data_IF_550479047673
#
_entry.id   IF_550479047673
#
_cell.length_a   1.000
_cell.length_b   1.000
_cell.length_c   1.000
_cell.angle_alpha   90.00
_cell.angle_beta   90.00
_cell.angle_gamma   90.00
#
_symmetry.space_group_name_H-M   'P 1'
#
loop_
_entity.id
_entity.type
_entity.pdbx_description
1 polymer ?
#
# COMPACT_ATOMS: atom_id res chain seq x y z
N UNK A 1 -17.72 15.95 -9.35
CA UNK A 1 -18.22 16.24 -8.08
C UNK A 1 -16.75 15.29 -7.75
N UNK A 2 -16.02 16.10 -7.07
CA UNK A 2 -14.91 15.65 -6.70
C UNK A 2 -14.71 14.45 -4.92
N UNK A 3 -14.09 13.35 -5.20
CA UNK A 3 -13.80 12.74 -4.36
C UNK A 3 -13.70 12.86 -3.18
N UNK A 4 -12.70 14.40 -2.83
CA UNK A 4 -11.97 14.97 -2.07
C UNK A 4 -12.81 14.95 -0.96
N UNK A 5 -14.21 15.13 -0.79
CA UNK A 5 -15.28 15.47 0.53
C UNK A 5 -16.14 14.51 1.12
N UNK A 6 -15.44 13.41 0.57
CA UNK A 6 -16.01 12.30 1.32
C UNK A 6 -15.33 11.59 2.64
N UNK A 7 -13.85 12.22 2.58
CA UNK A 7 -13.20 12.25 3.93
C UNK A 7 -13.48 12.84 4.79
N UNK A 8 -13.60 14.53 4.83
CA UNK A 8 -13.57 15.41 5.77
C UNK A 8 -14.74 14.77 6.68
N UNK A 9 -16.39 14.57 6.33
CA UNK A 9 -17.35 14.43 6.61
C UNK A 9 -17.27 13.22 8.13
N UNK A 10 -15.98 11.92 7.88
CA UNK A 10 -15.66 11.41 8.68
C UNK A 10 -14.65 11.72 10.10
N UNK A 11 -14.07 12.91 9.87
CA UNK A 11 -13.28 13.53 10.49
C UNK A 11 -14.00 13.93 11.85
N UNK A 12 -15.51 14.05 11.68
CA UNK A 12 -16.21 15.12 13.02
C UNK A 12 -17.17 14.17 13.88
N UNK A 13 -16.99 12.70 14.18
CA UNK A 13 -17.42 11.81 14.76
C UNK A 13 -16.85 10.95 15.42
N UNK A 14 -15.39 10.98 15.13
CA UNK A 14 -14.42 9.49 15.63
C UNK A 14 -12.71 10.67 16.34
N UNK A 15 -13.34 11.42 16.83
CA UNK A 15 -12.15 12.11 17.61
C UNK A 15 -12.86 12.54 18.93
N UNK A 16 -12.56 11.39 19.39
CA UNK A 16 -12.61 10.84 21.23
C UNK A 16 -11.71 9.26 20.90
N UNK A 17 -10.36 9.80 21.08
CA UNK A 17 -9.37 9.04 21.71
C UNK A 17 -8.40 8.78 20.71
N UNK A 18 -7.78 9.68 19.75
CA UNK A 18 -6.28 9.53 19.11
C UNK A 18 -5.86 10.27 20.15
N UNK A 19 -4.58 9.14 20.47
CA UNK A 19 -3.36 9.73 21.58
C UNK A 19 -2.68 10.92 20.88
N UNK A 20 -2.33 11.89 20.86
CA UNK A 20 -1.54 12.88 20.41
C UNK A 20 -0.09 12.39 19.30
N UNK A 21 0.47 11.60 20.48
CA UNK A 21 1.46 10.78 19.56
C UNK A 21 1.46 10.21 18.78
N UNK A 22 -0.35 9.42 18.60
CA UNK A 22 -0.01 8.36 17.39
C UNK A 22 -0.59 9.33 16.31
N UNK A 23 -0.91 10.78 16.07
CA UNK A 23 -0.78 11.42 15.00
C UNK A 23 0.47 12.28 14.23
N UNK A 24 1.28 12.29 15.13
CA UNK A 24 2.77 12.77 15.15
C UNK A 24 3.79 11.46 14.61
N UNK A 25 3.32 10.41 14.71
CA UNK A 25 3.85 8.98 14.47
C UNK A 25 3.40 9.18 12.85
N UNK A 26 2.12 9.28 12.54
CA UNK A 26 1.29 9.37 11.77
C UNK A 26 1.95 10.37 10.44
N UNK A 27 2.29 11.71 10.81
CA UNK A 27 2.57 12.26 9.73
C UNK A 27 4.12 11.75 10.03
N UNK A 28 4.57 11.50 10.34
CA UNK A 28 6.28 11.20 10.57
C UNK A 28 6.35 10.33 9.26
N UNK A 29 5.36 8.85 9.65
CA UNK A 29 5.91 8.17 8.45
C UNK A 29 5.31 8.21 7.04
N UNK A 30 4.24 9.03 7.06
CA UNK A 30 3.63 9.48 5.32
C UNK A 30 4.82 10.42 4.81
N UNK A 31 5.95 11.47 5.88
CA UNK A 31 6.63 12.74 5.55
C UNK A 31 7.71 11.37 5.00
N UNK A 32 7.85 10.35 5.61
CA UNK A 32 8.97 9.12 4.76
C UNK A 32 8.71 8.57 4.02
N UNK A 33 7.78 8.08 3.37
CA UNK A 33 6.98 7.45 2.62
C UNK A 33 7.27 8.49 1.00
N UNK A 34 6.64 9.77 1.21
CA UNK A 34 6.92 10.69 0.49
C UNK A 34 7.97 10.60 0.00
N UNK A 35 9.27 11.01 0.93
CA UNK A 35 10.60 11.07 0.89
C UNK A 35 11.31 9.69 -0.50
N UNK A 36 10.26 8.44 0.30
CA UNK A 36 10.75 7.50 -0.30
C UNK A 36 10.33 7.26 -1.88
N UNK A 37 9.55 8.16 -2.29
CA UNK A 37 8.36 7.69 -3.50
C UNK A 37 9.52 9.45 -4.12
N UNK A 38 9.62 10.55 -3.77
CA UNK A 38 10.04 10.83 -4.50
C UNK A 38 12.22 10.88 -4.87
N UNK A 39 12.75 9.69 -4.13
CA UNK A 39 14.05 9.34 -4.32
C UNK A 39 13.87 8.55 -5.70
N UNK A 40 12.78 7.32 -5.25
CA UNK A 40 12.69 6.32 -6.25
C UNK A 40 12.06 6.47 -7.83
N UNK A 41 11.47 7.95 -7.71
CA UNK A 41 11.21 8.79 -9.10
C UNK A 41 12.38 9.23 -9.57
N UNK A 42 13.28 9.88 -9.22
CA UNK A 42 14.38 10.59 -9.07
C UNK A 42 15.72 9.43 -10.18
N UNK A 43 15.76 8.50 -8.97
CA UNK A 43 16.53 6.99 -9.69
C UNK A 43 15.77 6.28 -10.90
N UNK A 44 14.49 6.12 -11.19
CA UNK A 44 13.54 5.48 -12.24
C UNK A 44 13.88 6.81 -13.49
N UNK A 45 13.94 8.16 -13.16
CA UNK A 45 13.77 9.45 -13.95
C UNK A 45 12.41 9.49 -14.47
N UNK A 46 11.01 8.86 -13.68
CA UNK A 46 9.57 9.36 -13.75
C UNK A 46 8.82 10.58 -13.29
N UNK A 47 8.85 11.23 -13.80
CA UNK A 47 7.87 12.74 -13.11
C UNK A 47 7.03 12.29 -12.96
N UNK A 48 5.72 11.67 -13.11
CA UNK A 48 4.77 10.94 -12.42
C UNK A 48 4.77 9.43 -12.16
N UNK A 49 4.37 9.22 -11.31
CA UNK A 49 4.05 7.24 -11.41
C UNK A 49 2.24 7.17 -10.91
N UNK A 50 1.68 6.31 -11.71
CA UNK A 50 0.77 5.94 -11.79
C UNK A 50 0.43 4.02 -11.31
N UNK A 51 -0.10 3.70 -10.73
CA UNK A 51 -0.36 2.29 -10.13
C UNK A 51 -0.75 1.74 -11.56
N UNK A 52 -0.26 0.49 -11.49
CA UNK A 52 0.03 -0.37 -13.07
C UNK A 52 -1.37 -0.62 -13.19
N UNK A 53 -2.44 -0.69 -13.81
CA UNK A 53 -3.40 -1.35 -14.40
C UNK A 53 -3.54 -2.22 -15.20
N UNK A 54 -2.34 -2.55 -15.89
CA UNK A 54 -1.60 -3.74 -17.14
C UNK A 54 -0.78 -4.35 -16.68
N UNK A 55 -0.56 -5.61 -16.75
CA UNK A 55 0.70 -6.21 -16.51
C UNK A 55 2.01 -6.01 -17.88
N UNK A 56 1.27 -4.97 -18.63
CA UNK A 56 2.58 -4.66 -19.08
C UNK A 56 3.53 -4.16 -18.42
N UNK A 57 5.14 -4.68 -18.87
CA UNK A 57 6.49 -3.65 -17.78
C UNK A 57 6.77 -2.77 -19.01
N UNK A 58 6.52 -1.39 -18.14
CA UNK A 58 7.73 -0.32 -18.64
C UNK A 58 8.45 -0.58 -17.47
N UNK A 59 9.70 -0.43 -18.05
CA UNK A 59 10.82 -0.62 -17.38
C UNK A 59 11.06 0.14 -16.20
N UNK A 60 10.58 1.68 -16.66
CA UNK A 60 10.93 2.55 -15.58
C UNK A 60 10.19 2.36 -14.34
N UNK A 61 8.62 2.11 -14.48
CA UNK A 61 7.72 2.00 -13.73
C UNK A 61 7.74 0.90 -12.77
N UNK A 62 8.53 -0.16 -13.65
CA UNK A 62 9.02 -1.21 -12.49
C UNK A 62 10.03 -1.03 -11.70
N UNK A 63 11.29 -0.47 -12.44
CA UNK A 63 12.60 -0.12 -11.98
C UNK A 63 11.72 0.91 -10.37
N UNK A 64 11.01 1.95 -10.31
CA UNK A 64 10.36 2.74 -9.61
C UNK A 64 9.47 1.96 -8.56
N UNK A 65 8.80 1.20 -8.72
CA UNK A 65 8.15 0.06 -7.68
C UNK A 65 9.02 -0.63 -7.51
N UNK A 66 9.94 -1.18 -7.98
CA UNK A 66 11.18 -2.12 -7.20
C UNK A 66 12.31 -1.30 -6.00
N UNK A 67 12.35 -0.04 -6.21
CA UNK A 67 12.89 0.62 -5.33
C UNK A 67 12.22 0.71 -4.01
N UNK A 68 10.75 1.25 -4.97
CA UNK A 68 9.94 1.70 -3.39
C UNK A 68 9.16 0.64 -2.66
N UNK A 69 9.12 -0.52 -3.30
CA UNK A 69 8.81 -1.66 -2.26
C UNK A 69 9.83 -2.02 -1.01
N UNK A 70 11.46 -1.78 -1.93
CA UNK A 70 12.32 -1.89 -0.91
C UNK A 70 12.02 -0.87 0.36
N UNK A 71 12.49 0.30 -0.04
CA UNK A 71 12.67 1.37 0.77
C UNK A 71 10.86 1.15 1.95
N UNK A 72 9.95 0.87 1.10
CA UNK A 72 8.87 0.63 2.59
C UNK A 72 8.87 -0.92 3.25
N UNK A 73 9.66 -1.66 2.86
CA UNK A 73 10.54 -3.02 3.75
C UNK A 73 9.68 -4.07 3.13
N UNK A 74 8.80 -3.56 1.86
CA UNK A 74 7.73 -4.67 1.44
C UNK A 74 8.44 -5.49 0.94
N UNK A 75 10.02 -5.00 0.44
CA UNK A 75 10.80 -6.48 -0.32
C UNK A 75 11.99 -6.47 0.11
N UNK A 76 12.57 -7.23 0.81
CA UNK A 76 13.83 -7.20 1.48
C UNK A 76 14.80 -7.04 0.61
N UNK A 77 16.17 -7.29 1.35
CA UNK A 77 17.54 -6.63 0.75
C UNK A 77 17.74 -7.76 -0.46
N UNK A 78 17.18 -9.23 -0.36
CA UNK A 78 17.92 -10.36 -0.77
C UNK A 78 16.52 -10.45 -2.16
N UNK A 79 16.01 -9.77 -2.06
CA UNK A 79 14.55 -9.20 -3.04
C UNK A 79 13.45 -10.57 -2.74
N UNK A 80 12.98 -10.69 -1.50
CA UNK A 80 12.08 -11.70 -1.18
C UNK A 80 10.98 -10.41 -0.73
N UNK A 81 9.95 -11.14 -1.37
CA UNK A 81 8.42 -10.82 -0.80
C UNK A 81 8.58 -11.02 0.73
N UNK A 82 8.30 -9.70 1.55
CA UNK A 82 7.91 -9.53 3.06
C UNK A 82 6.56 -9.57 3.40
N UNK A 83 5.84 -10.49 3.30
CA UNK A 83 4.42 -11.05 3.79
C UNK A 83 3.96 -9.84 4.88
N UNK A 84 4.61 -10.46 5.94
CA UNK A 84 4.42 -9.28 7.35
C UNK A 84 4.28 -8.17 7.12
N UNK A 85 5.10 -7.49 6.20
CA UNK A 85 5.17 -5.88 6.04
C UNK A 85 3.62 -4.99 5.66
N UNK A 86 3.19 -6.06 4.81
CA UNK A 86 1.37 -5.25 4.92
C UNK A 86 0.59 -5.10 5.80
N UNK A 87 1.13 -5.39 6.95
CA UNK A 87 -0.15 -5.22 8.46
C UNK A 87 0.87 -4.08 8.78
N UNK A 88 1.85 -3.54 8.38
CA UNK A 88 1.92 -2.05 8.58
C UNK A 88 1.72 -1.03 7.67
N UNK A 89 1.38 -1.98 6.22
CA UNK A 89 1.42 -0.40 5.23
C UNK A 89 -0.68 -0.37 5.26
N UNK A 90 -1.30 -1.26 5.97
CA UNK A 90 -2.46 -0.43 6.06
C UNK A 90 -2.68 0.34 7.27
N UNK A 91 -4.30 1.11 7.29
CA UNK A 91 -4.41 2.21 7.87
C UNK A 91 -4.86 1.52 9.11
N UNK A 92 -4.47 1.83 9.95
CA UNK A 92 -5.01 1.31 11.55
C UNK A 92 -6.31 1.22 11.90
N UNK A 93 -7.17 1.48 10.46
CA UNK A 93 -8.47 1.76 10.91
C UNK A 93 -9.42 0.25 10.61
N UNK A 94 -8.77 -0.53 11.05
CA UNK A 94 -9.20 -2.15 11.51
C UNK A 94 -7.81 -3.32 10.75
N UNK A 95 -7.19 -3.09 11.90
CA UNK A 95 -5.71 -4.27 11.39
C UNK A 95 -6.50 -5.62 11.57
N UNK A 96 -7.96 -6.13 12.60
CA UNK A 96 -8.36 -7.47 12.24
C UNK A 96 -9.18 -7.47 11.06
N UNK A 97 -9.77 -6.41 10.46
CA UNK A 97 -10.16 -6.31 9.36
C UNK A 97 -9.10 -7.05 8.16
N UNK A 98 -8.18 -6.83 7.36
CA UNK A 98 -7.31 -6.91 6.65
C UNK A 98 -7.03 -8.43 6.82
N UNK A 99 -7.11 -9.66 5.33
CA UNK A 99 -7.60 -10.48 5.27
C UNK A 99 -5.62 -11.17 6.16
N UNK A 100 -5.47 -11.57 7.11
CA UNK A 100 -4.26 -12.65 7.55
C UNK A 100 -3.46 -13.08 6.29
N UNK A 101 -4.50 -13.43 4.87
CA UNK A 101 -3.73 -13.93 3.96
C UNK A 101 -3.23 -13.17 2.96
N UNK A 102 -3.78 -12.00 2.77
CA UNK A 102 -3.18 -11.00 1.10
C UNK A 102 -1.84 -11.68 1.40
N UNK A 103 -0.89 -11.20 2.50
CA UNK A 103 0.37 -11.84 2.48
C UNK A 103 0.96 -13.23 1.90
N UNK A 104 -0.09 -14.02 2.50
CA UNK A 104 -0.02 -15.76 1.58
C UNK A 104 -0.81 -16.06 0.38
N UNK A 105 -1.64 -15.38 -0.01
CA UNK A 105 -2.27 -15.08 -1.15
C UNK A 105 -0.93 -14.95 -2.33
N UNK A 106 -0.17 -14.10 -1.99
CA UNK A 106 0.33 -12.86 -3.15
C UNK A 106 1.56 -12.96 -2.83
N UNK A 107 2.32 -13.58 -1.87
CA UNK A 107 3.95 -14.30 -1.70
C UNK A 107 3.85 -15.44 -2.87
N UNK A 108 5.15 -15.08 -3.06
CA UNK A 108 5.67 -16.46 -4.04
C UNK A 108 7.03 -16.87 -3.28
N UNK A 109 6.86 -18.48 -3.38
CA UNK A 109 8.65 -18.92 -2.65
C UNK A 109 9.84 -17.86 -3.31
N UNK A 110 9.53 -17.64 -4.50
CA UNK A 110 10.62 -17.44 -5.38
C UNK A 110 11.19 -15.64 -4.98
N UNK A 111 12.04 -15.32 -5.15
CA UNK A 111 12.85 -13.96 -5.50
C UNK A 111 12.20 -12.95 -6.45
N UNK A 112 11.12 -12.03 -6.07
CA UNK A 112 10.91 -10.77 -6.69
C UNK A 112 11.64 -10.18 -7.73
N UNK A 113 11.67 -10.56 -8.88
CA UNK A 113 12.22 -9.85 -10.11
C UNK A 113 11.94 -8.59 -10.41
N UNK A 114 12.59 -7.73 -11.50
CA UNK A 114 11.65 -6.57 -12.01
C UNK A 114 10.92 -6.66 -12.88
N UNK A 115 10.64 -8.53 -13.12
CA UNK A 115 9.01 -9.08 -13.89
C UNK A 115 7.99 -9.28 -12.94
N UNK A 116 8.58 -9.51 -12.44
CA UNK A 116 7.38 -9.93 -11.15
C UNK A 116 6.69 -8.85 -10.27
N UNK A 117 7.31 -7.81 -10.19
CA UNK A 117 6.84 -6.58 -9.34
C UNK A 117 5.22 -6.29 -9.77
N UNK A 118 5.10 -5.78 -10.83
CA UNK A 118 3.98 -5.60 -11.16
C UNK A 118 2.86 -6.27 -10.47
N UNK A 119 3.09 -7.53 -11.16
CA UNK A 119 2.12 -8.60 -11.33
C UNK A 119 2.02 -8.87 -9.14
N UNK A 120 3.06 -8.64 -8.64
CA UNK A 120 2.71 -9.02 -7.08
C UNK A 120 2.02 -7.85 -6.54
N UNK A 121 2.13 -6.72 -6.77
CA UNK A 121 1.39 -5.36 -6.48
C UNK A 121 0.12 -5.32 -6.83
N UNK A 122 -0.71 -5.92 -7.69
CA UNK A 122 -1.48 -5.88 -8.37
C UNK A 122 -2.43 -6.92 -7.88
N UNK A 123 -1.62 -8.17 -7.24
CA UNK A 123 -2.11 -8.84 -6.62
C UNK A 123 -2.50 -8.56 -5.58
N UNK A 124 -1.57 -7.84 -4.69
CA UNK A 124 -1.76 -6.73 -3.35
C UNK A 124 -3.07 -6.08 -3.57
N UNK A 125 -3.08 -5.13 -4.33
CA UNK A 125 -4.43 -4.17 -4.90
C UNK A 125 -5.93 -5.09 -4.95
N UNK A 126 -5.59 -6.08 -5.57
CA UNK A 126 -7.06 -6.55 -5.96
C UNK A 126 -7.67 -7.33 -5.31
N UNK A 127 -6.39 -8.24 -4.08
CA UNK A 127 -7.10 -8.45 -2.95
C UNK A 127 -7.60 -7.69 -1.90
N UNK A 128 -6.61 -6.52 -1.79
CA UNK A 128 -7.62 -5.37 -0.71
C UNK A 128 -8.55 -4.96 -1.22
N UNK A 129 -9.12 -4.64 -2.82
CA UNK A 129 -10.26 -4.09 -3.01
C UNK A 129 -11.25 -5.63 -3.01
N UNK A 130 -10.98 -6.83 -2.92
CA UNK A 130 -12.12 -7.36 -2.98
C UNK A 130 -12.34 -7.52 -1.51
N UNK A 131 -11.49 -7.59 -0.18
CA UNK A 131 -11.29 -7.65 0.75
C UNK A 131 -12.56 -6.35 1.22
N UNK A 132 -12.25 -4.98 0.77
CA UNK A 132 -12.78 -3.87 0.97
C UNK A 132 -14.38 -3.82 0.61
N UNK A 133 -14.64 -4.28 -0.01
CA UNK A 133 -15.85 -4.35 -1.02
C UNK A 133 -16.74 -5.65 0.17
N UNK A 134 -16.25 -6.51 0.85
CA UNK A 134 -16.70 -7.26 1.75
C UNK A 134 -17.12 -6.96 3.22
N UNK A 135 -16.36 -6.01 3.56
CA UNK A 135 -16.34 -4.99 4.62
C UNK A 135 -17.34 -4.27 4.60
N UNK A 136 -17.48 -3.04 3.34
CA UNK A 136 -18.37 -2.70 3.03
C UNK A 136 -19.64 -3.07 3.15
N UNK A 137 -20.03 -3.88 2.10
CA UNK A 137 -21.28 -4.81 2.52
C UNK A 137 -21.92 -5.53 3.58
N UNK A 138 -20.75 -6.18 4.67
CA UNK A 138 -21.50 -5.90 5.86
C UNK A 138 -21.77 -5.07 6.50
N UNK A 139 -21.00 -3.97 6.61
CA UNK A 139 -21.83 -2.48 7.52
C UNK A 139 -22.88 -1.91 6.98
N UNK A 140 -23.22 -2.53 5.81
CA UNK A 140 -24.36 -1.81 4.94
C UNK A 140 -25.73 -2.79 5.26
N UNK A 141 -25.97 -4.06 6.05
CA UNK A 141 -26.82 -4.80 6.37
C UNK A 141 -26.81 -5.13 7.47
N UNK A 142 -26.11 -4.16 8.33
CA UNK A 142 -26.25 -4.63 9.94
C UNK A 142 -27.03 -2.83 10.40
#
# INVERSE_FOLDING_TARGET
MKLEILFITFTSLGVLSFDKNSKEELIEQSKKRETFRQECKKESGLKEVKFPTSEVADEKLTDYYFCYSKKIGLLTDDDNFDKYQLKHLSDKFNPELLPKDIGERCSTNEKVTKKHILPLLKCIKDAYLEFSKYVLRKSVLQ
#
